data_IF_203113091910
#
_entry.id   IF_203113091910
#
_cell.length_a   1.000
_cell.length_b   1.000
_cell.length_c   1.000
_cell.angle_alpha   90.00
_cell.angle_beta   90.00
_cell.angle_gamma   90.00
#
_symmetry.space_group_name_H-M   'P 1'
#
loop_
_entity.id
_entity.type
_entity.pdbx_description
1 polymer ?
#
# COMPACT_ATOMS: atom_id res chain seq x y z
N UNK A 1 24.71 4.14 19.67
CA UNK A 1 23.75 3.38 18.86
C UNK A 1 23.56 3.89 17.75
N UNK A 2 24.26 3.20 16.26
CA UNK A 2 24.50 3.73 15.24
C UNK A 2 22.84 5.17 14.96
N UNK A 3 22.34 6.00 14.71
CA UNK A 3 21.91 7.33 13.99
C UNK A 3 20.75 6.36 12.79
N UNK A 4 21.50 6.03 12.03
CA UNK A 4 20.46 4.98 11.17
C UNK A 4 19.93 3.69 11.88
N UNK A 5 20.23 2.78 12.23
CA UNK A 5 19.88 1.78 13.08
C UNK A 5 18.13 2.31 14.21
N UNK A 6 18.19 3.41 14.80
CA UNK A 6 17.46 4.09 15.32
C UNK A 6 16.45 4.86 14.44
N UNK A 7 16.28 5.16 13.11
CA UNK A 7 15.74 5.71 12.68
C UNK A 7 15.02 4.46 11.88
N UNK A 8 14.93 3.34 11.47
CA UNK A 8 14.43 2.41 10.83
C UNK A 8 14.09 1.92 11.87
N UNK A 9 14.02 1.55 13.22
CA UNK A 9 13.39 1.03 14.22
C UNK A 9 12.16 1.98 14.70
N UNK A 10 11.93 3.47 14.56
CA UNK A 10 11.17 4.24 14.71
C UNK A 10 9.94 4.08 13.74
N UNK A 11 10.97 3.57 12.60
CA UNK A 11 9.78 3.58 11.15
C UNK A 11 9.34 2.61 11.20
N UNK A 12 9.62 1.11 11.76
CA UNK A 12 8.95 0.15 12.07
C UNK A 12 7.89 0.05 12.80
N UNK A 13 7.76 0.85 14.09
CA UNK A 13 6.58 1.41 15.07
C UNK A 13 5.82 1.88 14.99
N UNK A 14 6.11 2.84 13.72
CA UNK A 14 5.46 3.84 13.24
C UNK A 14 4.02 2.81 12.33
N UNK A 15 4.97 2.02 11.23
CA UNK A 15 4.07 1.24 10.75
C UNK A 15 3.04 0.31 10.97
N UNK A 16 3.45 -0.32 11.99
CA UNK A 16 2.94 -0.81 13.37
C UNK A 16 1.12 -0.13 13.51
N UNK A 17 2.30 0.31 14.75
CA UNK A 17 1.20 1.42 15.79
C UNK A 17 0.06 2.66 14.88
N UNK A 18 0.37 2.96 13.72
CA UNK A 18 -0.33 3.43 13.40
C UNK A 18 -1.66 2.41 11.98
N UNK A 19 -0.91 1.72 11.49
CA UNK A 19 -2.00 0.52 10.79
C UNK A 19 -2.99 -0.49 11.79
N UNK A 20 -2.79 -0.87 13.28
CA UNK A 20 -3.55 -0.95 14.10
C UNK A 20 -4.58 0.26 14.14
N UNK A 21 -4.10 1.37 14.74
CA UNK A 21 -4.80 2.76 14.81
C UNK A 21 -6.02 2.83 13.73
N UNK A 22 -5.29 2.88 12.63
CA UNK A 22 -6.30 2.98 11.47
C UNK A 22 -7.61 2.01 11.43
N UNK A 23 -6.85 0.60 11.69
CA UNK A 23 -7.68 -0.71 11.51
C UNK A 23 -8.67 -0.88 12.75
N UNK A 24 -8.43 0.40 13.84
CA UNK A 24 -9.50 -0.46 15.15
C UNK A 24 -9.21 -2.28 15.68
N UNK A 25 -8.09 -2.65 15.04
CA UNK A 25 -8.44 -4.12 15.31
C UNK A 25 -6.91 -4.41 15.85
N UNK A 26 -6.87 -5.46 16.60
CA UNK A 26 -5.47 -5.96 17.02
C UNK A 26 -5.29 -7.01 15.79
N UNK A 27 -4.24 -6.09 14.97
CA UNK A 27 -3.91 -6.64 13.49
C UNK A 27 -2.41 -7.05 13.77
N UNK A 28 -1.87 -8.27 13.64
CA UNK A 28 -0.48 -8.49 13.84
C UNK A 28 0.52 -8.07 12.71
N UNK A 29 1.50 -7.27 12.93
CA UNK A 29 1.92 -7.18 11.50
C UNK A 29 3.74 -7.20 12.00
N UNK A 30 4.28 -7.93 10.96
CA UNK A 30 5.22 -8.03 10.88
C UNK A 30 6.06 -7.36 9.91
N UNK A 31 6.35 -5.86 10.28
CA UNK A 31 7.19 -5.15 9.06
C UNK A 31 8.83 -4.93 9.08
N UNK A 32 9.66 -5.16 8.24
CA UNK A 32 10.93 -4.77 7.42
C UNK A 32 11.19 -3.52 6.72
N UNK A 33 11.59 -2.41 7.49
CA UNK A 33 11.65 -0.84 6.78
C UNK A 33 13.02 -0.96 5.92
N UNK A 34 13.50 -0.74 4.77
CA UNK A 34 14.52 -0.38 4.11
C UNK A 34 14.61 1.11 3.36
N UNK A 35 15.93 1.01 3.30
CA UNK A 35 16.28 2.48 2.72
C UNK A 35 16.61 1.88 1.00
N UNK A 36 16.36 2.18 0.04
CA UNK A 36 16.80 2.16 -1.32
C UNK A 36 16.87 3.43 -2.29
N UNK A 37 17.55 3.20 -3.16
CA UNK A 37 18.45 4.23 -4.05
C UNK A 37 17.14 4.32 -5.54
N UNK A 38 16.47 4.78 -4.82
CA UNK A 38 14.71 5.36 -5.83
C UNK A 38 15.14 6.97 -5.22
N UNK A 39 15.15 7.81 -6.01
CA UNK A 39 14.41 9.22 -6.03
C UNK A 39 13.14 9.18 -5.19
N UNK A 40 12.19 8.88 -6.11
CA UNK A 40 10.77 9.14 -5.92
C UNK A 40 10.07 8.19 -6.10
N UNK A 41 9.19 7.36 -4.64
CA UNK A 41 8.13 6.09 -5.26
C UNK A 41 8.62 5.74 -3.61
N UNK A 42 7.64 4.73 -3.32
CA UNK A 42 7.70 4.09 -1.56
C UNK A 42 6.68 2.42 -2.65
N UNK A 43 7.87 1.67 -2.50
CA UNK A 43 7.38 0.24 -2.41
C UNK A 43 6.99 -0.38 -1.25
N UNK A 44 6.22 -1.54 -1.54
CA UNK A 44 5.82 -2.62 -0.28
C UNK A 44 5.37 -3.82 -1.02
N UNK A 45 6.14 -5.09 -0.50
CA UNK A 45 6.13 -6.47 -0.48
C UNK A 45 4.78 -6.99 0.84
N UNK A 46 4.17 -7.08 0.62
CA UNK A 46 2.95 -7.03 1.58
C UNK A 46 2.57 -8.61 1.38
N UNK A 47 2.09 -9.22 2.78
CA UNK A 47 1.76 -10.29 2.94
C UNK A 47 0.48 -10.63 3.59
N UNK A 48 -0.57 -10.73 3.67
CA UNK A 48 -1.70 -10.71 4.09
C UNK A 48 -2.52 -12.11 4.72
N UNK A 49 -2.54 -12.63 5.96
CA UNK A 49 -3.61 -13.43 6.49
C UNK A 49 -4.91 -13.02 6.49
N UNK A 50 -5.86 -13.42 6.20
CA UNK A 50 -7.42 -13.32 6.69
C UNK A 50 -7.99 -14.41 7.12
N UNK A 51 -9.07 -13.69 7.80
CA UNK A 51 -9.74 -14.83 8.81
C UNK A 51 -10.96 -15.71 7.59
N UNK A 52 -11.55 -14.92 6.77
CA UNK A 52 -12.24 -15.79 5.68
C UNK A 52 -11.48 -16.23 4.59
N UNK A 53 -11.96 -16.86 3.68
CA UNK A 53 -11.39 -17.19 2.27
C UNK A 53 -11.71 -16.45 1.43
N UNK A 54 -10.71 -16.33 0.62
CA UNK A 54 -10.23 -14.93 -0.13
C UNK A 54 -11.26 -15.49 -1.50
N UNK A 55 -11.64 -14.74 -1.52
CA UNK A 55 -12.29 -14.50 -3.44
C UNK A 55 -11.19 -13.83 -4.08
N UNK A 56 -10.69 -14.16 -4.73
CA UNK A 56 -9.38 -13.35 -5.47
C UNK A 56 -10.47 -12.61 -6.62
N UNK A 57 -11.68 -12.86 -7.07
CA UNK A 57 -12.51 -12.36 -8.72
C UNK A 57 -13.06 -11.21 -7.92
N UNK A 58 -13.68 -11.62 -6.75
CA UNK A 58 -14.22 -10.52 -6.01
C UNK A 58 -13.29 -9.03 -5.41
N UNK A 59 -12.05 -10.02 -5.12
CA UNK A 59 -11.02 -8.99 -4.82
C UNK A 59 -10.67 -7.86 -5.90
N UNK A 60 -10.27 -8.48 -7.02
CA UNK A 60 -9.62 -7.96 -8.15
C UNK A 60 -11.08 -7.16 -8.58
N UNK A 61 -12.67 -7.05 -8.75
CA UNK A 61 -13.69 -5.99 -8.72
C UNK A 61 -13.40 -5.16 -7.67
N UNK A 62 -12.94 -5.52 -6.96
CA UNK A 62 -13.45 -4.12 -5.89
C UNK A 62 -11.52 -3.21 -5.73
N UNK A 63 -10.90 -3.63 -5.92
CA UNK A 63 -9.35 -3.36 -6.25
C UNK A 63 -9.56 -2.19 -7.62
N UNK A 64 -9.94 -2.53 -8.66
CA UNK A 64 -10.16 -2.02 -10.15
C UNK A 64 -11.36 -0.53 -9.87
N UNK A 65 -12.43 -1.38 -8.72
CA UNK A 65 -14.04 -0.54 -8.44
C UNK A 65 -13.43 0.43 -7.87
N UNK A 66 -11.62 0.70 -7.31
CA UNK A 66 -12.24 1.88 -5.99
C UNK A 66 -11.39 2.45 -6.26
N UNK A 67 -11.56 4.37 -6.25
CA UNK A 67 -10.88 5.23 -6.71
C UNK A 67 -9.24 5.31 -6.27
N UNK A 68 -8.28 5.78 -6.71
CA UNK A 68 -7.20 6.38 -6.54
C UNK A 68 -6.11 4.78 -6.83
N UNK A 69 -6.64 3.60 -6.81
CA UNK A 69 -6.08 2.17 -7.38
C UNK A 69 -5.99 1.91 -8.56
N UNK A 70 -4.80 1.32 -8.91
CA UNK A 70 -4.98 0.85 -10.48
C UNK A 70 -3.65 -0.50 -9.98
N UNK A 71 -4.99 -1.52 -11.08
CA UNK A 71 -4.37 -3.00 -10.83
C UNK A 71 -3.41 -3.10 -12.54
N UNK A 72 -2.07 -3.45 -12.05
CA UNK A 72 -1.19 -3.52 -13.20
C UNK A 72 -0.24 -5.30 -12.76
N UNK A 73 -0.96 -6.32 -13.11
CA UNK A 73 -0.82 -7.50 -12.85
C UNK A 73 -0.87 -8.21 -14.02
N UNK A 74 0.44 -8.04 -15.19
CA UNK A 74 0.48 -8.73 -16.26
C UNK A 74 1.43 -9.90 -15.95
N UNK A 75 0.95 -10.96 -16.23
CA UNK A 75 1.39 -12.29 -16.13
C UNK A 75 2.70 -12.96 -16.91
N UNK A 76 3.62 -11.44 -17.28
CA UNK A 76 4.95 -11.40 -17.99
C UNK A 76 5.81 -11.06 -17.41
N UNK A 77 7.22 -11.35 -18.05
CA UNK A 77 8.55 -10.76 -17.14
C UNK A 77 7.84 -8.96 -17.17
N UNK A 78 8.31 -8.57 -16.08
CA UNK A 78 8.31 -6.82 -16.13
C UNK A 78 7.08 -6.29 -15.76
N UNK A 79 6.30 -7.28 -15.56
CA UNK A 79 4.42 -6.99 -15.99
C UNK A 79 3.86 -6.24 -14.31
N UNK A 80 4.93 -5.47 -13.64
CA UNK A 80 4.26 -4.95 -12.82
C UNK A 80 4.96 -3.32 -12.98
N UNK A 81 4.92 -2.69 -11.30
CA UNK A 81 5.12 -1.47 -11.60
C UNK A 81 6.64 -1.10 -10.31
N UNK A 82 7.25 -0.15 -10.93
CA UNK A 82 8.46 -0.32 -9.95
C UNK A 82 8.33 1.28 -9.18
N UNK A 83 9.04 1.26 -8.55
CA UNK A 83 8.93 2.83 -8.11
C UNK A 83 8.91 4.06 -8.63
N UNK A 84 9.80 4.36 -9.77
CA UNK A 84 9.97 5.08 -10.93
C UNK A 84 9.29 4.85 -11.80
N UNK A 85 8.60 4.13 -12.18
CA UNK A 85 7.25 3.92 -12.34
C UNK A 85 6.31 5.01 -12.26
N UNK A 86 5.87 4.83 -11.23
CA UNK A 86 4.97 5.67 -9.88
C UNK A 86 5.58 7.04 -9.59
N UNK A 87 6.25 7.34 -10.29
CA UNK A 87 7.33 8.92 -10.19
C UNK A 87 6.08 9.77 -10.78
N UNK A 88 5.28 10.67 -10.21
CA UNK A 88 3.89 11.67 -10.71
C UNK A 88 2.93 11.46 -11.11
N UNK A 89 2.73 9.96 -10.53
CA UNK A 89 1.59 9.38 -10.71
C UNK A 89 0.88 9.59 -9.48
N UNK A 90 -0.87 9.80 -9.58
CA UNK A 90 -1.60 9.75 -8.43
C UNK A 90 -2.42 8.75 -7.39
N UNK A 91 -1.89 7.44 -8.39
CA UNK A 91 -2.80 6.68 -7.88
C UNK A 91 -1.89 5.19 -7.03
N UNK A 92 -1.94 4.59 -6.63
CA UNK A 92 -1.46 3.47 -5.98
C UNK A 92 -1.53 2.17 -6.82
N UNK A 93 -0.43 1.65 -7.57
CA UNK A 93 -0.40 0.64 -8.32
C UNK A 93 -0.53 -0.72 -7.37
N UNK A 94 -1.07 -1.77 -7.90
CA UNK A 94 -0.70 -3.33 -7.03
C UNK A 94 -0.83 -3.74 -8.30
N UNK A 95 0.60 -4.56 -7.87
CA UNK A 95 0.81 -5.97 -8.69
C UNK A 95 1.36 -7.25 -8.16
N UNK A 96 1.65 -8.08 -8.51
CA UNK A 96 1.88 -9.27 -8.27
C UNK A 96 1.27 -10.26 -7.26
N UNK A 97 0.14 -10.23 -7.82
CA UNK A 97 -1.12 -10.67 -6.87
C UNK A 97 -0.47 -11.97 -6.49
N UNK A 98 -0.58 -12.21 -5.80
CA UNK A 98 -0.22 -14.08 -5.50
C UNK A 98 -1.12 -14.87 -4.52
N UNK A 99 -1.58 -15.96 -4.88
CA UNK A 99 -2.81 -16.62 -3.67
C UNK A 99 -1.70 -17.63 -3.31
N UNK A 100 -1.62 -17.71 -1.98
CA UNK A 100 -0.69 -18.94 -1.41
C UNK A 100 -1.88 -19.79 -0.96
N UNK A 101 -2.69 -19.67 -0.15
CA UNK A 101 -3.98 -20.65 -0.30
C UNK A 101 -4.94 -19.88 -0.23
N UNK A 102 -6.51 -20.33 0.73
CA UNK A 102 -7.88 -20.29 0.43
C UNK A 102 -7.44 -18.29 1.22
N UNK A 103 -6.37 -18.35 2.29
CA UNK A 103 -6.77 -17.23 3.27
C UNK A 103 -5.39 -16.49 2.91
N UNK A 104 -4.70 -16.78 2.21
CA UNK A 104 -3.13 -15.98 2.29
C UNK A 104 -2.87 -15.47 0.68
N UNK A 105 -2.62 -14.26 0.89
CA UNK A 105 -2.44 -13.28 -0.39
C UNK A 105 -0.74 -12.39 -0.27
N UNK A 106 -0.26 -12.13 -1.02
CA UNK A 106 1.04 -11.72 -1.65
C UNK A 106 0.55 -10.95 -2.48
N UNK A 107 1.16 -9.31 -2.00
CA UNK A 107 1.02 -8.51 -3.20
C UNK A 107 2.33 -7.23 -3.13
N UNK A 108 2.04 -7.11 -3.99
CA UNK A 108 3.27 -5.42 -4.51
C UNK A 108 2.30 -4.64 -5.29
N UNK A 109 2.80 -3.14 -4.02
CA UNK A 109 1.71 -2.27 -3.90
C UNK A 109 3.21 -0.73 -3.85
N UNK A 110 3.24 0.04 -5.05
CA UNK A 110 4.05 1.50 -5.15
C UNK A 110 3.24 2.38 -5.45
N UNK A 111 3.43 3.08 -5.02
CA UNK A 111 2.91 4.77 -4.89
C UNK A 111 4.06 5.93 -4.84
N UNK A 112 3.79 6.94 -5.53
CA UNK A 112 4.52 8.32 -5.50
C UNK A 112 4.30 9.21 -3.65
N UNK A 113 5.41 8.70 -3.22
CA UNK A 113 5.41 8.91 -2.02
C UNK A 113 5.25 11.06 -1.69
N UNK A 114 5.50 11.41 -2.52
CA UNK A 114 5.50 13.00 -2.46
C UNK A 114 4.08 13.50 -2.59
N UNK A 115 3.46 12.63 -3.97
CA UNK A 115 2.19 13.13 -4.24
C UNK A 115 0.68 11.82 -3.13
N UNK A 116 0.91 11.07 -3.01
CA UNK A 116 -0.35 9.91 -2.36
C UNK A 116 0.06 9.73 -1.14
N UNK A 117 1.54 9.64 -0.46
CA UNK A 117 1.68 9.39 0.72
C UNK A 117 1.77 10.92 1.69
N UNK A 118 1.49 12.06 0.83
CA UNK A 118 1.72 13.77 1.15
C UNK A 118 0.73 14.43 1.03
N UNK A 119 0.86 15.34 -0.13
CA UNK A 119 0.12 16.29 -0.66
C UNK A 119 -1.36 16.05 -0.96
N UNK A 120 -1.44 15.07 -1.82
CA UNK A 120 -2.39 14.75 -2.69
C UNK A 120 -3.42 14.29 -1.96
N UNK A 121 -2.83 13.44 -0.99
CA UNK A 121 -4.16 12.39 0.12
C UNK A 121 -4.38 13.43 1.01
N UNK A 122 -3.57 14.47 1.24
CA UNK A 122 -4.36 15.41 2.24
C UNK A 122 -5.92 16.11 1.72
N UNK A 123 -5.58 16.21 0.22
CA UNK A 123 -6.53 16.89 -0.55
C UNK A 123 -7.78 16.38 -0.91
N UNK A 124 -7.42 15.03 -1.42
CA UNK A 124 -8.80 13.81 -1.17
C UNK A 124 -8.95 13.77 -0.25
N UNK A 125 -8.77 13.29 1.37
CA UNK A 125 -9.43 13.36 2.58
C UNK A 125 -10.37 14.83 2.58
N UNK A 126 -9.75 15.97 2.27
CA UNK A 126 -10.43 17.49 2.58
C UNK A 126 -12.09 16.92 1.11
N UNK A 127 -11.61 16.72 0.09
CA UNK A 127 -12.74 16.16 -0.82
C UNK A 127 -13.87 15.30 -0.40
N UNK A 128 -13.20 14.17 0.12
CA UNK A 128 -14.40 13.32 0.73
C UNK A 128 -15.11 13.64 1.77
N UNK A 129 -14.71 14.27 2.77
CA UNK A 129 -15.23 15.13 3.62
C UNK A 129 -16.33 16.14 3.20
N UNK A 130 -15.83 17.14 2.34
CA UNK A 130 -16.95 17.86 1.55
C UNK A 130 -18.07 17.36 1.28
N UNK A 131 -17.65 16.46 0.46
CA UNK A 131 -19.13 15.19 -0.12
C UNK A 131 -19.46 14.81 1.03
N UNK A 132 -19.61 14.41 2.16
CA UNK A 132 -19.89 13.46 3.44
C UNK A 132 -20.76 14.50 4.18
N UNK A 133 -20.26 15.70 4.53
CA UNK A 133 -20.59 16.41 5.19
C UNK A 133 -21.30 17.83 5.32
N UNK A 134 -20.51 18.40 3.86
CA UNK A 134 -21.04 19.91 3.51
C UNK A 134 -22.04 19.85 2.09
N UNK A 135 -22.89 18.98 2.05
CA UNK A 135 -23.94 18.85 0.95
C UNK A 135 -25.05 19.35 1.79
#
# INVERSE_FOLDING_TARGET
MNFLKLVIQKKKKKMIDETQKIHGSKIEIFATCVRVPVFVGHAESIFIETKKKIDLKKLIVKIKSFSGLSLVDKKIDGGYVTPDESAGEDEVFISRMRIKNDFNIGLWVVADNLRKGAALNSIQIGEALIKKFLK
#
